data_IF_277772621080
#
_entry.id   IF_277772621080
#
_cell.length_a   1.000
_cell.length_b   1.000
_cell.length_c   1.000
_cell.angle_alpha   90.00
_cell.angle_beta   90.00
_cell.angle_gamma   90.00
#
_symmetry.space_group_name_H-M   'P 1'
#
loop_
_entity.id
_entity.type
_entity.pdbx_description
1 polymer ?
#
# COMPACT_ATOMS: atom_id res chain seq x y z
N UNK A 1 -18.14 1.96 -13.52
CA UNK A 1 -18.12 0.98 -12.63
C UNK A 1 -17.47 2.55 -11.43
N UNK A 2 -17.93 2.34 -10.51
CA UNK A 2 -17.33 3.60 -9.54
C UNK A 2 -16.31 3.65 -9.17
N UNK A 3 -15.27 4.99 -9.40
CA UNK A 3 -14.39 4.44 -8.15
C UNK A 3 -14.31 4.86 -6.79
N UNK A 4 -13.73 3.16 -6.57
CA UNK A 4 -13.52 3.23 -4.91
C UNK A 4 -13.33 4.80 -4.10
N UNK A 5 -14.03 5.42 -3.31
CA UNK A 5 -14.30 6.73 -3.39
C UNK A 5 -13.82 6.38 -1.45
N UNK A 6 -13.83 5.49 -0.79
CA UNK A 6 -13.55 5.62 0.89
C UNK A 6 -13.93 3.83 1.12
N UNK A 7 -13.22 3.88 2.76
CA UNK A 7 -13.24 2.15 2.96
C UNK A 7 -14.45 1.39 3.12
N UNK A 8 -15.22 1.70 3.40
CA UNK A 8 -16.93 1.35 3.13
C UNK A 8 -17.37 0.95 2.11
N UNK A 9 -17.14 1.00 0.78
CA UNK A 9 -17.10 0.68 -0.47
C UNK A 9 -16.17 -0.61 -1.27
N UNK A 10 -15.07 -0.17 -0.37
CA UNK A 10 -13.94 -1.20 -0.19
C UNK A 10 -14.63 -3.02 0.49
N UNK A 11 -15.11 -2.72 1.66
CA UNK A 11 -15.95 -3.36 2.53
C UNK A 11 -17.10 -4.28 2.10
N UNK A 12 -17.79 -3.02 1.55
CA UNK A 12 -19.33 -3.67 0.54
C UNK A 12 -19.04 -4.36 -0.79
N UNK A 13 -17.98 -3.85 -1.26
CA UNK A 13 -17.43 -4.98 -2.71
C UNK A 13 -16.91 -6.31 -2.09
N UNK A 14 -16.26 -6.45 -0.95
CA UNK A 14 -15.84 -7.69 -1.03
C UNK A 14 -16.76 -8.67 -0.47
N UNK A 15 -18.06 -8.19 0.44
CA UNK A 15 -19.15 -9.11 1.03
C UNK A 15 -19.63 -9.26 -0.70
N UNK A 16 -20.36 -8.29 -1.68
CA UNK A 16 -20.54 -8.35 -2.37
C UNK A 16 -20.63 -9.46 -3.43
N UNK A 17 -19.02 -9.93 -3.47
CA UNK A 17 -17.91 -10.85 -4.34
C UNK A 17 -18.23 -11.98 -3.63
N UNK A 18 -18.61 -11.95 -2.48
CA UNK A 18 -18.30 -13.46 -1.53
C UNK A 18 -16.49 -13.36 -0.83
N UNK A 19 -15.84 -12.53 -1.41
CA UNK A 19 -14.40 -12.67 -1.05
C UNK A 19 -14.34 -13.12 0.07
N UNK A 20 -13.57 -14.48 0.47
CA UNK A 20 -13.27 -14.61 2.10
C UNK A 20 -11.91 -15.16 1.76
N UNK A 21 -10.97 -14.47 2.73
CA UNK A 21 -9.35 -14.98 2.57
C UNK A 21 -9.09 -15.17 3.82
N UNK A 22 -7.98 -16.27 3.70
CA UNK A 22 -7.56 -16.63 5.28
C UNK A 22 -6.62 -15.91 5.44
N UNK A 23 -6.47 -15.59 6.67
CA UNK A 23 -5.08 -14.72 7.49
C UNK A 23 -5.09 -15.53 8.34
N UNK A 24 -3.25 -15.29 8.01
CA UNK A 24 -2.71 -15.88 9.38
C UNK A 24 -2.64 -14.55 10.40
N UNK A 25 -2.52 -14.53 11.68
CA UNK A 25 -2.80 -13.48 12.69
C UNK A 25 -1.30 -13.77 13.42
N UNK A 26 -0.78 -13.18 13.44
CA UNK A 26 1.00 -13.34 14.03
C UNK A 26 0.27 -12.82 15.85
N UNK A 27 0.80 -13.68 16.73
CA UNK A 27 0.73 -12.65 18.43
C UNK A 27 -0.13 -12.07 18.40
N UNK A 28 -1.83 -12.15 18.45
CA UNK A 28 -2.83 -10.53 18.64
C UNK A 28 -3.21 -10.74 19.62
N UNK A 29 -2.19 -9.98 20.57
CA UNK A 29 -2.39 -10.03 22.20
C UNK A 29 -3.33 -8.56 22.73
N UNK A 30 -3.24 -7.55 21.81
CA UNK A 30 -3.63 -6.48 21.57
C UNK A 30 -4.87 -6.31 21.12
N UNK A 31 -5.59 -5.44 22.24
CA UNK A 31 -6.93 -5.57 21.83
C UNK A 31 -7.31 -4.63 20.25
N UNK A 32 -7.06 -4.02 19.90
CA UNK A 32 -7.52 -3.29 18.20
C UNK A 32 -6.97 -4.46 17.23
N UNK A 33 -5.95 -5.05 17.71
CA UNK A 33 -6.08 -6.74 16.18
C UNK A 33 -6.98 -7.47 16.80
N UNK A 34 -7.39 -7.79 18.02
CA UNK A 34 -8.44 -9.24 18.15
C UNK A 34 -9.95 -8.11 17.86
N UNK A 35 -9.97 -7.12 17.86
CA UNK A 35 -11.18 -6.43 17.34
C UNK A 35 -11.30 -6.47 16.06
N UNK A 36 -10.34 -5.74 15.54
CA UNK A 36 -10.40 -5.69 13.77
C UNK A 36 -10.66 -7.29 13.20
N UNK A 37 -9.90 -8.08 13.50
CA UNK A 37 -9.77 -9.49 13.21
C UNK A 37 -11.47 -10.26 13.31
N UNK A 38 -12.04 -10.07 14.83
CA UNK A 38 -13.11 -10.26 14.92
C UNK A 38 -14.51 -9.62 13.88
N UNK A 39 -13.92 -8.13 14.03
CA UNK A 39 -15.00 -7.27 13.08
C UNK A 39 -14.73 -7.70 11.58
N UNK A 40 -13.92 -8.27 11.15
CA UNK A 40 -13.74 -8.87 9.53
C UNK A 40 -13.91 -10.01 8.96
N UNK A 41 -13.87 -10.32 10.75
CA UNK A 41 -14.56 -11.92 10.49
C UNK A 41 -16.23 -12.59 10.73
N UNK A 42 -16.76 -11.44 11.06
CA UNK A 42 -18.22 -10.95 11.32
C UNK A 42 -18.94 -10.26 10.13
N UNK A 43 -18.22 -9.52 9.68
CA UNK A 43 -18.40 -9.23 8.04
C UNK A 43 -18.37 -9.82 7.02
N UNK A 44 -17.55 -11.18 7.16
CA UNK A 44 -17.24 -12.50 6.42
C UNK A 44 -16.34 -12.47 5.42
N UNK A 45 -15.20 -11.19 5.28
CA UNK A 45 -14.41 -11.17 3.89
C UNK A 45 -13.25 -12.13 4.76
N UNK A 46 -12.67 -12.39 5.92
CA UNK A 46 -11.36 -12.89 6.36
C UNK A 46 -12.26 -14.38 6.78
N UNK A 47 -11.22 -15.31 6.86
CA UNK A 47 -11.36 -16.18 7.66
C UNK A 47 -10.14 -16.41 8.77
N UNK A 48 -9.74 -16.20 10.24
CA UNK A 48 -8.63 -16.00 10.50
C UNK A 48 -7.90 -17.12 11.62
N UNK A 49 -7.07 -16.95 11.48
CA UNK A 49 -5.72 -18.33 12.21
C UNK A 49 -5.04 -17.68 13.42
N UNK A 50 -5.66 -17.90 14.44
CA UNK A 50 -4.50 -16.85 15.05
C UNK A 50 -3.77 -17.66 15.78
N UNK A 51 -2.22 -17.72 15.79
CA UNK A 51 -0.90 -18.13 16.18
C UNK A 51 -0.81 -17.18 17.15
N UNK A 52 -1.12 -18.08 18.43
CA UNK A 52 -1.03 -17.76 19.88
C UNK A 52 0.28 -19.06 20.29
N UNK A 53 1.79 -18.70 19.89
CA UNK A 53 2.36 -19.04 20.65
C UNK A 53 3.86 -18.35 21.11
N UNK A 54 4.09 -18.53 22.35
CA UNK A 54 5.05 -17.69 22.93
C UNK A 54 6.63 -17.37 22.62
N UNK A 55 7.06 -18.07 21.14
CA UNK A 55 8.10 -18.11 20.35
C UNK A 55 7.58 -17.58 18.94
N UNK A 56 8.19 -15.99 19.92
CA UNK A 56 7.31 -15.40 18.63
C UNK A 56 7.98 -15.27 17.00
N UNK A 57 9.48 -16.15 17.02
CA UNK A 57 10.10 -16.34 16.16
C UNK A 57 9.37 -17.56 15.46
N UNK A 58 8.76 -18.39 16.30
CA UNK A 58 8.03 -20.02 15.59
C UNK A 58 6.82 -19.12 15.47
N UNK A 59 6.02 -18.21 15.89
CA UNK A 59 5.01 -17.75 15.65
C UNK A 59 5.13 -17.09 13.84
N UNK A 60 5.91 -16.31 13.79
CA UNK A 60 6.54 -15.69 12.56
C UNK A 60 6.91 -16.93 11.29
N UNK A 61 7.36 -17.60 11.98
CA UNK A 61 7.70 -18.72 10.76
C UNK A 61 6.11 -19.81 10.41
N UNK A 62 5.57 -19.80 11.55
CA UNK A 62 4.43 -20.73 11.23
C UNK A 62 3.40 -19.93 10.15
N UNK A 63 3.73 -18.50 10.46
CA UNK A 63 2.55 -17.74 9.43
C UNK A 63 3.21 -18.10 7.74
N UNK A 64 4.79 -17.67 7.78
CA UNK A 64 5.33 -18.01 6.67
C UNK A 64 4.83 -19.57 6.19
N UNK A 65 5.03 -20.41 6.69
CA UNK A 65 4.90 -22.07 6.21
C UNK A 65 3.06 -21.84 6.03
N UNK A 66 2.57 -21.50 6.83
CA UNK A 66 1.14 -21.77 5.95
C UNK A 66 0.54 -21.15 4.60
N UNK A 67 1.39 -19.93 4.71
CA UNK A 67 1.18 -19.22 3.47
C UNK A 67 1.76 -20.12 2.13
N UNK A 68 3.28 -20.62 2.66
CA UNK A 68 4.26 -21.61 1.82
C UNK A 68 2.98 -22.81 1.25
N UNK A 69 2.22 -23.40 2.03
CA UNK A 69 1.32 -24.67 2.07
C UNK A 69 0.08 -24.16 1.44
N UNK A 70 0.03 -23.11 0.83
CA UNK A 70 -1.09 -22.03 0.36
C UNK A 70 -2.62 -22.24 1.33
N UNK A 71 -2.18 -22.16 3.05
CA UNK A 71 -3.21 -22.62 3.82
C UNK A 71 -3.49 -20.89 4.35
N UNK A 72 -2.76 -19.89 3.97
CA UNK A 72 -3.26 -18.62 4.49
C UNK A 72 -3.07 -17.45 3.30
N UNK A 73 -3.83 -16.99 2.90
CA UNK A 73 -3.84 -15.79 1.64
C UNK A 73 -2.81 -14.41 1.89
N UNK A 74 -3.02 -14.16 3.39
CA UNK A 74 -2.15 -13.19 3.91
C UNK A 74 -1.62 -13.10 5.03
N UNK A 75 -0.69 -12.08 5.49
CA UNK A 75 -0.48 -12.18 7.14
C UNK A 75 -1.05 -11.28 7.70
N UNK A 76 -1.15 -11.14 9.26
CA UNK A 76 -1.34 -10.02 9.49
C UNK A 76 -0.64 -10.24 10.77
N UNK A 77 0.23 -8.91 11.17
CA UNK A 77 1.22 -8.47 12.61
C UNK A 77 -0.18 -8.00 13.54
N UNK A 78 0.15 -8.99 14.76
CA UNK A 78 -0.35 -8.90 16.39
C UNK A 78 0.48 -7.94 17.04
N UNK A 79 0.82 -8.19 17.92
CA UNK A 79 1.71 -7.98 18.80
C UNK A 79 3.52 -8.11 19.21
N UNK A 80 3.58 -9.08 17.55
CA UNK A 80 5.04 -9.12 17.92
C UNK A 80 6.38 -8.00 17.01
N UNK A 81 7.06 -8.06 17.49
CA UNK A 81 8.16 -7.45 17.19
C UNK A 81 8.03 -6.84 15.09
N UNK A 82 8.33 -5.68 14.50
CA UNK A 82 8.02 -5.72 13.12
C UNK A 82 9.43 -6.87 12.66
N UNK A 83 10.73 -6.34 13.56
CA UNK A 83 11.89 -6.64 13.18
C UNK A 83 11.65 -8.73 12.87
N UNK A 84 11.00 -8.75 13.67
CA UNK A 84 11.19 -10.65 13.91
C UNK A 84 10.26 -10.88 12.50
N UNK A 85 9.18 -10.67 12.28
CA UNK A 85 8.06 -11.21 11.35
C UNK A 85 8.65 -10.70 10.15
N UNK A 86 9.62 -9.17 9.77
CA UNK A 86 9.93 -9.50 8.70
C UNK A 86 11.27 -10.01 8.19
N UNK A 87 11.93 -10.30 9.33
CA UNK A 87 12.94 -11.45 9.35
C UNK A 87 12.60 -12.76 8.28
N UNK A 88 11.53 -13.57 9.25
CA UNK A 88 10.96 -14.66 8.59
C UNK A 88 9.92 -14.33 7.08
N UNK A 89 9.84 -12.95 6.59
CA UNK A 89 9.40 -12.85 5.65
C UNK A 89 10.18 -12.81 4.78
N UNK A 90 11.41 -12.43 4.49
CA UNK A 90 12.71 -11.90 4.23
C UNK A 90 13.92 -12.68 4.33
N UNK A 91 13.71 -14.14 4.55
CA UNK A 91 14.12 -15.18 4.67
C UNK A 91 14.93 -15.58 3.37
N UNK A 92 16.34 -15.47 2.73
CA UNK A 92 16.58 -16.35 1.64
C UNK A 92 16.27 -17.56 1.07
N UNK A 93 15.91 -18.62 2.41
CA UNK A 93 15.72 -20.16 1.93
C UNK A 93 14.52 -19.79 2.86
N UNK A 94 13.25 -19.91 1.65
CA UNK A 94 11.84 -19.90 2.40
C UNK A 94 10.93 -18.78 3.27
N UNK A 95 11.68 -17.87 2.49
CA UNK A 95 11.14 -16.19 2.56
C UNK A 95 9.55 -16.46 1.51
N UNK A 96 8.93 -15.13 1.62
CA UNK A 96 8.09 -14.96 0.75
C UNK A 96 8.07 -13.75 0.26
N UNK A 97 8.99 -13.31 -0.04
CA UNK A 97 9.69 -12.20 -1.37
C UNK A 97 10.58 -12.99 -1.97
N UNK A 98 10.00 -12.73 -4.05
CA UNK A 98 10.26 -13.47 -4.66
C UNK A 98 11.61 -13.21 -5.06
N UNK A 99 12.67 -13.58 -5.90
CA UNK A 99 13.66 -12.98 -5.63
C UNK A 99 13.98 -12.02 -6.71
N UNK A 100 14.58 -10.74 -6.95
CA UNK A 100 14.60 -9.41 -7.94
C UNK A 100 13.26 -8.53 -7.30
N UNK A 101 12.38 -9.64 -6.46
CA UNK A 101 11.03 -8.23 -5.85
C UNK A 101 11.69 -7.31 -4.95
N UNK A 102 10.74 -6.36 -4.91
CA UNK A 102 10.88 -5.07 -3.60
C UNK A 102 9.90 -5.42 -2.61
N UNK A 103 10.14 -5.70 -1.53
CA UNK A 103 9.49 -5.34 -0.46
C UNK A 103 9.00 -3.49 0.14
N UNK A 104 7.75 -2.89 -0.12
CA UNK A 104 7.95 -1.72 -0.04
C UNK A 104 6.17 -1.23 0.56
N UNK A 105 6.27 -0.19 1.53
CA UNK A 105 5.23 0.11 2.55
C UNK A 105 4.13 0.83 1.93
N UNK A 106 3.03 0.22 1.80
CA UNK A 106 1.43 1.23 1.13
C UNK A 106 0.61 1.17 1.96
N UNK A 107 0.56 2.63 1.92
CA UNK A 107 -0.55 2.85 2.79
C UNK A 107 -1.80 3.75 1.96
N UNK A 108 -3.06 3.27 2.26
CA UNK A 108 -4.49 3.94 1.65
C UNK A 108 -4.85 5.23 2.33
N UNK A 109 -5.28 5.88 1.83
CA UNK A 109 -5.63 6.73 3.27
C UNK A 109 -7.11 7.41 2.63
N UNK A 110 -8.54 7.65 3.46
CA UNK A 110 -9.62 8.43 3.48
C UNK A 110 -8.96 9.82 4.31
N UNK A 111 -9.18 11.21 3.24
CA UNK A 111 -8.76 12.10 4.24
C UNK A 111 -9.96 12.88 3.93
N UNK A 112 -10.61 13.51 4.95
CA UNK A 112 -11.94 14.16 4.71
C UNK A 112 -11.78 15.23 3.63
N UNK A 113 -10.73 15.67 2.90
CA UNK A 113 -11.48 16.97 2.54
C UNK A 113 -10.99 16.72 1.14
N UNK A 114 -10.73 15.11 0.90
CA UNK A 114 -10.29 14.69 -0.76
C UNK A 114 -11.26 14.23 -1.09
N UNK A 115 -11.88 13.81 -2.39
CA UNK A 115 -13.00 13.11 -2.65
C UNK A 115 -13.12 11.78 -3.05
N UNK A 116 -11.69 11.16 -2.70
CA UNK A 116 -11.54 9.66 -2.82
C UNK A 116 -10.36 9.34 -2.17
N UNK A 117 -10.17 8.12 -2.12
CA UNK A 117 -8.95 7.36 -1.53
C UNK A 117 -7.77 7.76 -1.97
N UNK A 118 -6.83 8.03 -1.79
CA UNK A 118 -5.52 8.35 -1.47
C UNK A 118 -4.60 7.02 -1.27
N UNK A 119 -3.84 6.89 -2.31
CA UNK A 119 -2.84 5.70 -2.17
C UNK A 119 -1.34 6.27 -2.25
N UNK A 120 -0.39 5.57 -1.69
CA UNK A 120 1.39 6.38 -1.36
C UNK A 120 1.81 5.51 -1.35
N UNK A 121 3.26 5.16 -1.31
CA UNK A 121 4.39 4.50 -0.93
C UNK A 121 5.90 5.54 -1.22
N UNK A 122 7.23 4.97 -0.44
CA UNK A 122 6.83 4.21 0.43
C UNK A 122 7.09 5.31 1.79
N UNK A 123 6.54 4.92 2.88
CA UNK A 123 6.37 5.97 4.23
C UNK A 123 6.89 4.97 5.48
N UNK A 124 7.65 3.98 5.28
CA UNK A 124 7.99 2.99 5.98
C UNK A 124 9.03 1.82 6.08
N UNK A 125 9.58 1.42 4.72
CA UNK A 125 10.56 0.62 4.41
C UNK A 125 11.81 0.92 3.87
N UNK A 126 11.76 1.50 2.73
CA UNK A 126 12.66 2.27 1.48
C UNK A 126 13.19 3.38 2.11
N UNK A 127 14.27 3.25 2.46
CA UNK A 127 15.03 4.99 3.13
C UNK A 127 15.29 5.48 1.61
N UNK A 128 15.93 4.88 0.48
CA UNK A 128 15.68 5.92 -0.57
C UNK A 128 15.50 4.68 -1.97
N UNK A 129 14.56 4.85 -2.60
CA UNK A 129 14.65 3.67 -3.79
C UNK A 129 15.20 4.32 -5.06
N UNK A 130 15.88 2.75 -5.08
CA UNK A 130 16.52 3.46 -6.72
C UNK A 130 15.50 3.12 -7.61
N UNK A 131 16.35 3.45 -9.04
CA UNK A 131 15.35 3.69 -10.12
C UNK A 131 14.82 2.62 -10.54
N UNK A 132 15.20 1.15 -10.46
CA UNK A 132 14.47 -0.39 -10.59
C UNK A 132 13.51 0.24 -9.57
N UNK A 133 13.74 -0.13 -8.37
CA UNK A 133 12.85 0.12 -7.28
C UNK A 133 11.60 1.08 -7.18
N UNK A 134 11.81 2.00 -8.21
CA UNK A 134 10.73 3.04 -8.45
C UNK A 134 9.60 2.63 -9.04
N UNK A 135 10.31 1.87 -10.54
CA UNK A 135 9.54 1.03 -11.68
C UNK A 135 8.72 -0.44 -10.51
N UNK A 136 9.42 -0.85 -9.83
CA UNK A 136 8.55 -1.76 -9.47
C UNK A 136 7.77 -1.47 -8.45
N UNK A 137 7.58 -0.12 -8.03
CA UNK A 137 6.48 0.82 -7.00
C UNK A 137 5.33 0.85 -7.95
N UNK A 138 5.90 1.80 -8.78
CA UNK A 138 4.19 1.51 -9.89
C UNK A 138 4.10 1.11 -10.36
N UNK A 139 4.78 -0.82 -10.57
CA UNK A 139 3.54 -1.36 -10.85
C UNK A 139 2.95 -2.10 -10.13
N UNK A 140 3.47 -2.27 -8.75
CA UNK A 140 2.59 -2.68 -7.88
C UNK A 140 1.33 -1.62 -6.91
N UNK A 141 1.63 -0.81 -7.00
CA UNK A 141 0.66 0.63 -7.03
C UNK A 141 -0.67 0.66 -8.38
N UNK A 142 -0.48 0.29 -9.37
CA UNK A 142 -1.01 0.16 -10.52
C UNK A 142 -1.86 -1.05 -10.09
N UNK A 143 -1.49 -2.34 -9.75
CA UNK A 143 -2.01 -3.71 -9.30
C UNK A 143 -3.00 -3.65 -8.42
N UNK A 144 -2.31 -2.86 -7.46
CA UNK A 144 -3.03 -2.59 -6.05
C UNK A 144 -4.14 -1.71 -6.50
N UNK A 145 -4.46 -0.69 -7.42
CA UNK A 145 -5.39 -0.21 -7.52
C UNK A 145 -6.68 -0.59 -8.63
N UNK A 146 -5.87 -1.19 -9.73
CA UNK A 146 -6.71 -2.73 -10.33
C UNK A 146 -7.66 -3.40 -9.02
N UNK A 147 -6.94 -3.65 -8.47
CA UNK A 147 -7.79 -4.71 -7.29
C UNK A 147 -8.39 -4.17 -6.48
N UNK A 148 -8.16 -2.78 -6.58
CA UNK A 148 -9.38 -1.64 -5.70
C UNK A 148 -10.63 -1.61 -6.43
N UNK A 149 -10.47 -1.68 -7.90
CA UNK A 149 -11.31 -1.08 -8.84
C UNK A 149 -11.06 0.24 -9.40
N UNK A 150 -9.98 0.45 -9.49
CA UNK A 150 -9.66 2.14 -10.43
C UNK A 150 -8.81 1.34 -11.52
N UNK A 151 -9.54 1.56 -12.64
CA UNK A 151 -9.29 0.63 -14.55
C UNK A 151 -8.23 1.78 -14.27
N UNK A 152 -8.01 2.87 -14.32
CA UNK A 152 -7.19 3.44 -15.32
C UNK A 152 -6.12 4.54 -13.51
N UNK A 153 -5.70 4.07 -12.89
CA UNK A 153 -5.18 4.83 -12.02
C UNK A 153 -4.04 6.09 -12.00
N UNK A 154 -3.77 7.14 -12.09
CA UNK A 154 -3.22 8.33 -12.33
C UNK A 154 -2.03 8.44 -10.85
N UNK A 155 -0.88 8.45 -11.27
CA UNK A 155 -0.06 7.91 -10.49
C UNK A 155 1.00 9.20 -10.85
N UNK A 156 0.95 10.16 -9.15
CA UNK A 156 2.27 11.15 -9.32
C UNK A 156 3.69 10.64 -8.89
N UNK A 157 4.85 10.74 -9.58
CA UNK A 157 6.01 10.64 -9.19
C UNK A 157 6.36 12.06 -8.54
N UNK A 158 6.28 12.46 -6.72
CA UNK A 158 6.62 13.18 -6.29
C UNK A 158 8.08 13.81 -6.33
N UNK A 159 7.80 15.35 -6.25
CA UNK A 159 8.79 16.13 -6.35
C UNK A 159 8.49 17.46 -5.29
N UNK A 160 9.16 18.45 -5.05
CA UNK A 160 9.25 19.83 -4.53
C UNK A 160 8.98 20.71 -5.95
N UNK A 161 8.81 20.09 -7.14
CA UNK A 161 9.19 21.41 -8.26
C UNK A 161 8.80 20.18 -9.09
N UNK A 162 8.21 20.58 -10.53
CA UNK A 162 7.41 20.45 -12.13
C UNK A 162 8.74 20.33 -12.88
N UNK A 163 10.01 20.41 -12.48
CA UNK A 163 11.11 20.33 -13.19
C UNK A 163 11.88 19.19 -12.92
N UNK A 164 12.60 18.68 -13.89
CA UNK A 164 13.67 17.43 -14.16
C UNK A 164 15.26 18.35 -13.41
N UNK A 165 15.96 17.71 -11.63
CA UNK A 165 16.91 18.87 -11.34
C UNK A 165 17.76 17.52 -11.23
N UNK A 166 18.65 16.94 -12.06
CA UNK A 166 19.72 16.01 -12.15
C UNK A 166 20.34 16.65 -11.16
N UNK A 167 21.32 17.55 -10.87
CA UNK A 167 22.21 18.30 -10.42
C UNK A 167 22.00 18.17 -8.91
N UNK A 168 20.69 18.36 -8.51
CA UNK A 168 20.18 18.83 -6.79
C UNK A 168 19.59 17.39 -6.43
N UNK A 169 18.97 16.77 -6.98
CA UNK A 169 18.16 15.77 -6.84
C UNK A 169 17.90 14.59 -8.10
N UNK A 170 19.43 13.69 -8.04
CA UNK A 170 19.49 12.96 -9.08
C UNK A 170 18.10 11.68 -9.98
N UNK A 171 17.57 11.81 -8.56
CA UNK A 171 16.39 10.64 -9.13
C UNK A 171 15.51 11.22 -10.08
N UNK A 172 15.34 12.38 -10.37
CA UNK A 172 14.34 12.99 -10.83
C UNK A 172 14.37 12.69 -12.85
N UNK A 173 15.89 12.47 -12.89
CA UNK A 173 16.07 12.07 -14.45
C UNK A 173 15.49 10.85 -14.39
N UNK A 174 15.48 9.70 -13.74
CA UNK A 174 14.50 8.79 -13.89
C UNK A 174 12.93 8.53 -14.15
N UNK A 175 12.42 9.94 -13.30
CA UNK A 175 11.03 9.94 -13.99
C UNK A 175 10.67 10.33 -15.14
N UNK A 176 11.48 10.48 -15.96
CA UNK A 176 10.65 10.63 -17.90
C UNK A 176 10.64 9.14 -17.89
N UNK A 177 11.72 8.54 -17.77
CA UNK A 177 11.89 6.93 -18.18
C UNK A 177 10.27 6.10 -17.82
N UNK A 178 10.20 6.14 -16.41
CA UNK A 178 8.74 5.65 -15.89
C UNK A 178 7.87 6.20 -16.28
N UNK A 179 7.69 7.60 -16.73
CA UNK A 179 6.67 8.25 -17.65
C UNK A 179 6.37 7.38 -18.94
N UNK A 180 7.42 7.53 -20.01
CA UNK A 180 7.45 6.95 -21.00
C UNK A 180 7.21 5.15 -21.07
N UNK A 181 7.67 4.93 -20.62
CA UNK A 181 7.09 2.85 -19.89
C UNK A 181 6.13 3.34 -19.76
N UNK A 182 5.64 3.54 -18.97
CA UNK A 182 3.91 3.97 -18.87
C UNK A 182 2.97 4.01 -19.81
N UNK A 183 3.54 5.25 -20.84
CA UNK A 183 2.96 5.53 -22.34
C UNK A 183 2.99 3.60 -22.58
N UNK A 184 3.99 3.56 -23.18
CA UNK A 184 4.17 2.42 -24.03
C UNK A 184 2.89 1.12 -23.04
N UNK A 185 2.82 1.23 -21.95
CA UNK A 185 2.02 0.57 -21.06
C UNK A 185 2.27 -0.78 -20.72
N UNK A 186 3.67 -0.77 -20.49
CA UNK A 186 4.45 -1.58 -19.25
C UNK A 186 3.82 -1.95 -18.13
N UNK A 187 3.36 -0.90 -17.82
CA UNK A 187 2.60 -1.09 -16.21
C UNK A 187 1.14 -1.46 -16.35
N UNK A 188 0.64 -1.97 -17.38
CA UNK A 188 -0.50 -2.02 -17.67
C UNK A 188 -1.53 -0.86 -18.06
N UNK A 189 -2.83 -0.67 -17.74
CA UNK A 189 -3.34 0.53 -17.90
C UNK A 189 -3.50 1.21 -16.45
N UNK A 190 -2.84 2.44 -16.81
CA UNK A 190 -2.32 3.60 -15.70
C UNK A 190 -2.07 5.16 -16.51
N UNK A 191 -1.95 6.39 -15.73
CA UNK A 191 -1.02 6.66 -16.30
C UNK A 191 -0.21 7.64 -14.82
N UNK A 192 0.48 7.84 -15.62
CA UNK A 192 1.84 8.30 -14.27
C UNK A 192 2.21 9.49 -14.95
N UNK A 193 2.77 10.32 -14.48
CA UNK A 193 3.95 11.57 -14.49
C UNK A 193 4.36 12.22 -13.33
N UNK A 194 5.49 13.05 -13.72
CA UNK A 194 6.20 13.63 -12.45
C UNK A 194 7.54 13.66 -13.71
N UNK A 195 8.32 14.86 -12.59
CA UNK A 195 8.04 15.56 -11.52
C UNK A 195 6.92 16.00 -11.12
N UNK A 196 6.20 16.10 -10.01
CA UNK A 196 4.77 16.96 -9.32
C UNK A 196 5.12 17.34 -8.18
N UNK A 197 4.87 18.00 -7.76
CA UNK A 197 4.26 18.46 -6.44
C UNK A 197 2.82 17.79 -5.61
N UNK A 198 3.09 18.04 -4.34
CA UNK A 198 1.72 16.99 -3.88
C UNK A 198 0.66 18.11 -4.51
N UNK A 199 0.67 19.13 -4.27
CA UNK A 199 -0.59 20.40 -4.68
C UNK A 199 -0.75 20.49 -6.44
N UNK A 200 0.09 20.07 -6.92
CA UNK A 200 -0.31 20.25 -8.41
C UNK A 200 -0.35 18.68 -8.78
N UNK A 201 0.03 17.63 -8.01
CA UNK A 201 -0.40 16.28 -8.51
C UNK A 201 -2.23 15.94 -7.50
N UNK A 202 -2.24 16.51 -6.61
CA UNK A 202 -4.06 16.27 -6.06
C UNK A 202 -5.14 17.62 -6.29
N UNK A 203 -5.01 18.84 -7.01
CA UNK A 203 -5.70 20.12 -7.06
C UNK A 203 -5.09 20.28 -9.00
N UNK A 204 -6.32 20.39 -9.50
CA UNK A 204 -6.32 21.00 -10.79
C UNK A 204 -6.27 22.65 -10.80
N UNK A 205 -7.00 23.32 -9.40
CA UNK A 205 -6.40 24.54 -9.45
C UNK A 205 -4.95 25.29 -9.24
N UNK A 206 -4.66 24.18 -8.60
CA UNK A 206 -3.23 24.81 -8.33
C UNK A 206 -2.27 24.18 -10.05
N UNK A 207 -2.58 23.12 -10.61
CA UNK A 207 -2.03 23.13 -12.26
C UNK A 207 -2.34 24.51 -12.69
N UNK A 208 -3.60 24.47 -12.76
CA UNK A 208 -4.16 25.83 -13.52
C UNK A 208 -3.09 27.10 -13.27
N UNK A 209 -2.88 27.34 -12.06
CA UNK A 209 -2.38 28.90 -11.59
C UNK A 209 -1.08 28.69 -11.85
N UNK A 210 -0.49 27.42 -11.87
CA UNK A 210 1.36 27.30 -11.96
C UNK A 210 1.36 27.30 -13.70
N UNK A 211 -0.08 27.18 -14.66
CA UNK A 211 0.32 26.76 -15.98
C UNK A 211 0.80 25.48 -16.35
N UNK A 212 0.53 24.37 -15.87
CA UNK A 212 1.37 23.24 -15.90
C UNK A 212 0.28 22.14 -16.87
N UNK A 213 0.81 21.61 -17.46
CA UNK A 213 0.07 20.56 -18.24
C UNK A 213 0.67 18.83 -17.89
N UNK A 214 -0.78 18.45 -17.30
CA UNK A 214 -0.27 17.18 -16.87
C UNK A 214 -1.63 15.87 -16.59
N UNK A 215 -1.27 15.07 -17.46
CA UNK A 215 -2.30 13.95 -17.74
C UNK A 215 -3.09 13.67 -16.40
N UNK A 216 -2.68 13.57 -15.40
CA UNK A 216 -2.92 13.40 -14.06
C UNK A 216 -4.06 14.12 -13.64
N UNK A 217 -4.51 15.84 -14.72
CA UNK A 217 -4.88 16.84 -13.81
C UNK A 217 -5.46 17.53 -12.59
N UNK A 218 -4.50 17.38 -11.63
CA UNK A 218 -4.48 17.42 -10.45
C UNK A 218 -5.48 16.46 -9.55
N UNK A 219 -5.54 15.03 -9.91
CA UNK A 219 -6.58 14.11 -9.54
C UNK A 219 -5.57 13.17 -9.54
N UNK A 220 -4.62 12.52 -8.78
CA UNK A 220 -4.27 11.61 -8.67
C UNK A 220 -4.54 10.60 -7.85
N UNK A 221 -4.44 9.53 -8.33
CA UNK A 221 -5.12 8.24 -7.13
C UNK A 221 -4.08 7.53 -6.11
N UNK A 222 -2.50 7.73 -6.62
CA UNK A 222 -1.34 7.54 -6.33
C UNK A 222 -0.09 8.29 -6.05
N UNK A 223 0.44 8.63 -5.04
CA UNK A 223 1.44 9.10 -4.93
C UNK A 223 2.83 8.02 -4.39
N UNK A 224 3.41 8.54 -5.43
CA UNK A 224 5.46 7.85 -5.29
C UNK A 224 6.09 8.97 -4.63
N UNK A 225 7.01 8.85 -3.23
CA UNK A 225 7.01 9.50 -2.97
C UNK A 225 8.61 9.29 -3.67
N UNK A 226 9.60 10.70 -2.94
CA UNK A 226 11.08 10.00 -3.40
C UNK A 226 12.13 9.66 -2.66
N UNK A 227 11.99 9.55 -1.18
CA UNK A 227 12.49 8.86 -0.18
C UNK A 227 11.09 8.51 1.19
N UNK A 228 11.73 7.57 2.01
CA UNK A 228 10.81 7.51 3.56
C UNK A 228 10.85 8.50 4.14
N UNK A 229 11.60 9.56 4.26
CA UNK A 229 11.38 11.16 5.22
C UNK A 229 9.73 11.50 4.62
N UNK A 230 10.01 12.11 3.17
CA UNK A 230 8.77 12.49 2.26
C UNK A 230 7.26 12.02 2.93
N UNK A 231 7.20 10.52 2.75
CA UNK A 231 6.39 9.59 2.51
C UNK A 231 6.13 9.89 4.26
N UNK A 232 7.12 9.52 5.15
CA UNK A 232 6.51 9.46 6.15
C UNK A 232 5.61 10.65 6.56
N UNK A 233 6.44 12.02 7.21
CA UNK A 233 6.48 12.92 6.79
C UNK A 233 4.69 13.51 6.76
N UNK A 234 4.55 12.79 5.18
CA UNK A 234 3.02 13.12 4.80
C UNK A 234 2.47 12.20 6.17
N UNK A 235 2.34 10.73 5.73
CA UNK A 235 1.72 10.22 6.24
C UNK A 235 1.12 10.39 7.77
N UNK A 236 2.58 10.93 8.81
CA UNK A 236 2.00 11.46 9.96
C UNK A 236 0.80 12.86 9.93
N UNK A 237 1.86 13.59 9.29
CA UNK A 237 0.81 14.88 8.72
C UNK A 237 -0.70 14.75 8.57
N UNK A 238 -1.36 13.49 7.75
CA UNK A 238 -2.25 13.58 7.29
C UNK A 238 -3.15 13.05 8.78
N UNK A 239 -2.42 11.96 9.32
CA UNK A 239 -2.83 11.14 10.23
C UNK A 239 -3.51 12.44 11.78
N UNK A 240 -2.41 13.08 12.40
CA UNK A 240 -2.26 13.57 12.96
C UNK A 240 -3.00 15.01 13.18
N UNK A 241 -3.15 15.96 11.67
CA UNK A 241 -3.86 17.21 11.52
C UNK A 241 -4.67 17.11 10.84
N UNK A 242 -5.37 15.94 10.20
CA UNK A 242 -6.26 15.83 9.15
C UNK A 242 -7.78 14.51 9.43
N UNK A 243 -7.14 14.02 10.65
CA UNK A 243 -7.90 13.12 11.03
C UNK A 243 -8.11 12.05 9.95
N UNK A 244 -7.07 11.39 9.35
CA UNK A 244 -7.42 10.57 7.76
C UNK A 244 -7.72 8.92 8.60
N UNK A 245 -8.53 8.22 7.97
CA UNK A 245 -8.89 7.11 7.79
C UNK A 245 -7.58 6.29 6.86
N UNK A 246 -7.08 4.82 7.77
CA UNK A 246 -5.55 4.58 7.15
C UNK A 246 -6.25 3.06 6.70
N UNK A 247 -4.89 2.54 5.54
CA UNK A 247 -4.65 1.11 5.81
C UNK A 247 -3.47 1.07 5.33
N UNK A 248 -2.58 -0.07 5.87
CA UNK A 248 -1.41 -0.26 5.62
C UNK A 248 -0.82 -1.88 5.42
N UNK A 249 -0.24 -1.87 4.38
CA UNK A 249 -0.08 -2.95 4.07
C UNK A 249 1.49 -2.95 3.33
N UNK A 250 2.06 -4.54 3.28
CA UNK A 250 3.41 -4.41 2.98
C UNK A 250 3.19 -5.21 0.96
N UNK A 251 3.39 -4.89 0.33
CA UNK A 251 3.46 -5.29 -1.20
C UNK A 251 5.00 -6.02 -1.34
N UNK A 252 4.24 -6.68 -2.58
CA UNK A 252 5.75 -7.43 -3.24
C UNK A 252 6.14 -9.03 -2.72
N UNK A 253 5.59 -9.19 -1.59
CA UNK A 253 5.81 -10.57 -1.29
C UNK A 253 4.54 -11.52 -1.98
N UNK A 254 4.91 -12.72 -1.59
CA UNK A 254 4.11 -13.93 -2.60
C UNK A 254 2.48 -13.64 -1.78
N UNK A 255 2.32 -12.90 -1.24
CA UNK A 255 0.62 -12.60 -0.57
C UNK A 255 0.58 -10.93 0.14
N UNK A 256 -0.25 -10.06 -0.07
CA UNK A 256 -0.11 -9.21 1.14
C UNK A 256 0.42 -9.28 2.60
N UNK A 257 1.10 -8.50 2.41
CA UNK A 257 1.10 -8.44 4.97
C UNK A 257 0.84 -7.11 5.36
N UNK A 258 -0.25 -7.51 6.15
CA UNK A 258 -0.92 -6.22 7.23
C UNK A 258 0.25 -6.00 8.61
N UNK A 259 0.95 -4.75 7.92
CA UNK A 259 1.99 -4.64 8.79
C UNK A 259 1.36 -3.22 9.50
N UNK A 260 0.56 -3.07 10.61
CA UNK A 260 0.15 -1.57 11.15
C UNK A 260 1.43 -1.60 12.35
N UNK A 261 1.09 -0.32 13.39
CA UNK A 261 2.22 -0.02 14.09
C UNK A 261 0.90 -0.29 15.46
N UNK A 262 1.89 -0.82 16.74
CA UNK A 262 0.82 -0.83 17.87
C UNK A 262 -0.08 -0.06 18.66
N UNK A 263 -0.21 1.21 17.99
CA UNK A 263 -0.77 2.63 17.90
C UNK A 263 -1.52 3.08 17.23
N UNK A 264 -1.87 1.93 16.04
CA UNK A 264 -2.89 1.79 15.44
C UNK A 264 -4.16 1.52 15.66
N UNK A 265 -5.06 2.22 15.31
CA UNK A 265 -6.38 1.80 15.87
C UNK A 265 -7.45 0.75 15.01
N UNK A 266 -8.33 0.28 15.81
CA UNK A 266 -9.00 -0.99 15.39
C UNK A 266 -9.73 -0.77 13.76
N UNK A 267 -10.08 0.53 13.99
CA UNK A 267 -10.20 0.75 12.44
C UNK A 267 -9.31 0.67 11.20
N UNK A 268 -8.10 1.47 11.63
CA UNK A 268 -6.96 1.32 11.13
C UNK A 268 -6.51 0.12 10.60
N UNK A 269 -6.33 -1.05 11.43
CA UNK A 269 -6.06 -2.55 11.33
C UNK A 269 -7.15 -3.07 10.54
N UNK A 270 -9.00 -3.01 10.66
CA UNK A 270 -9.47 -3.42 9.99
C UNK A 270 -9.52 -3.10 8.78
N UNK A 271 -9.36 -1.97 8.45
CA UNK A 271 -9.43 -1.19 6.63
C UNK A 271 -8.07 -1.79 6.44
N UNK A 272 -7.17 -1.96 6.92
CA UNK A 272 -5.69 -2.91 6.05
C UNK A 272 -5.97 -4.39 5.88
N UNK A 273 -6.70 -4.69 7.00
CA UNK A 273 -7.24 -6.41 6.13
C UNK A 273 -8.18 -6.15 5.27
N UNK A 274 -8.94 -5.51 4.86
CA UNK A 274 -10.09 -4.96 3.99
C UNK A 274 -9.27 -4.85 2.51
N UNK A 275 -8.25 -3.96 2.45
CA UNK A 275 -7.45 -3.40 1.49
C UNK A 275 -6.39 -4.78 0.99
N UNK A 276 -5.53 -5.87 1.91
CA UNK A 276 -5.18 -6.89 1.52
C UNK A 276 -6.43 -8.17 0.74
N UNK A 277 -7.35 -8.32 1.60
CA UNK A 277 -8.38 -9.11 1.14
C UNK A 277 -8.44 -8.60 -0.33
N UNK A 278 -8.68 -8.01 -0.68
CA UNK A 278 -9.21 -6.83 -2.13
C UNK A 278 -8.21 -7.54 -3.08
N UNK A 279 -6.63 -7.27 -2.52
CA UNK A 279 -5.61 -7.61 -2.98
C UNK A 279 -5.16 -9.59 -3.97
N UNK A 280 -5.06 -9.89 -2.29
CA UNK A 280 -4.84 -11.38 -2.38
C UNK A 280 -5.97 -12.20 -3.29
N UNK A 281 -6.60 -12.02 -4.36
CA UNK A 281 -7.39 -12.62 -5.67
C UNK A 281 -7.09 -12.29 -6.53
N UNK A 282 -6.62 -11.35 -7.06
CA UNK A 282 -5.94 -11.05 -8.24
C UNK A 282 -4.86 -12.31 -8.86
N UNK A 283 -5.13 -12.55 -9.55
CA UNK A 283 -4.40 -13.83 -10.14
C UNK A 283 -3.33 -12.71 -10.81
N UNK A 284 -1.84 -13.48 -10.66
CA UNK A 284 -0.96 -12.55 -10.62
C UNK A 284 -0.66 -13.06 -11.77
#
# INVERSE_FOLDING_TARGET
>A
METTQNFNEVVTRLKRKDIRRRVAVVSPHDKSTIEAVKRASEDGFIEAVMINDDNLQAAAEQAVTMVQQGTADMIMKGLIPSEILLKAILRYNGGLLPEGHLLTHTACAHIPQHPKLLFYTDAAVIPFPTHEQRIQQVQYMTDLCHAMGIKTPKIALIHCSEEVDERHFPYTAGYTEIVERAKHGEFGQCVVDGPLDLKTSCSAESLKVKGIASPIAGDADVLIFPNIEAGNVFHKTITLFNNAKLASILLGTRVPVVLTSRADTTDTKYYSLAVAAALSGTEK
#
